data_IF_379850904219
#
_entry.id   IF_379850904219
#
_cell.length_a   1.000
_cell.length_b   1.000
_cell.length_c   1.000
_cell.angle_alpha   90.00
_cell.angle_beta   90.00
_cell.angle_gamma   90.00
#
_symmetry.space_group_name_H-M   'P 1'
#
loop_
_entity.id
_entity.type
_entity.pdbx_description
1 polymer ?
#
# COMPACT_ATOMS: atom_id res chain seq x y z
N UNK A 1 15.39 18.38 -24.85
CA UNK A 1 14.75 17.97 -23.09
C UNK A 1 13.24 17.50 -23.42
N UNK A 2 13.26 16.50 -23.04
CA UNK A 2 11.49 15.92 -22.83
C UNK A 2 11.11 16.35 -21.37
N UNK A 3 9.94 16.97 -22.45
CA UNK A 3 9.06 17.61 -20.61
C UNK A 3 9.10 16.81 -19.44
N UNK A 4 9.79 16.86 -18.58
CA UNK A 4 9.02 15.83 -17.33
C UNK A 4 7.95 15.96 -17.11
N UNK A 5 7.14 15.13 -17.44
CA UNK A 5 5.70 14.59 -17.20
C UNK A 5 5.22 14.49 -15.69
N UNK A 6 4.59 15.70 -15.46
CA UNK A 6 3.85 15.48 -14.28
C UNK A 6 3.51 14.77 -13.69
N UNK A 7 3.65 14.02 -12.17
CA UNK A 7 3.25 12.72 -11.49
C UNK A 7 1.93 13.30 -11.11
N UNK A 8 1.19 11.89 -11.88
CA UNK A 8 -0.65 12.13 -11.50
C UNK A 8 -0.74 11.59 -9.94
N UNK A 9 0.14 10.47 -10.37
CA UNK A 9 0.13 10.05 -8.31
C UNK A 9 1.11 9.93 -7.85
N UNK A 10 1.09 10.64 -6.60
CA UNK A 10 2.83 10.69 -6.01
C UNK A 10 2.45 9.65 -4.80
N UNK A 11 3.04 8.22 -4.39
CA UNK A 11 3.44 7.53 -3.37
C UNK A 11 4.13 8.20 -2.42
N UNK A 12 3.68 8.56 -1.16
CA UNK A 12 4.29 8.75 0.51
C UNK A 12 4.44 6.92 1.25
N UNK A 13 5.51 6.56 1.65
CA UNK A 13 4.96 5.26 1.83
C UNK A 13 6.46 4.67 1.90
N UNK A 14 6.30 3.61 2.50
CA UNK A 14 7.43 2.21 2.57
C UNK A 14 7.69 1.99 1.21
N UNK A 15 9.37 1.57 1.09
CA UNK A 15 10.08 0.98 0.22
C UNK A 15 10.94 0.33 0.99
N UNK A 16 11.01 -0.54 0.73
CA UNK A 16 12.23 -1.98 1.42
C UNK A 16 12.24 -2.86 0.41
N UNK A 17 13.63 -3.98 1.26
CA UNK A 17 13.87 -5.37 0.41
C UNK A 17 13.36 -6.46 1.26
N UNK A 18 12.53 -7.48 0.47
CA UNK A 18 12.09 -8.30 0.84
C UNK A 18 13.50 -9.26 0.96
N UNK A 19 13.81 -10.45 1.43
CA UNK A 19 14.78 -11.42 1.81
C UNK A 19 13.55 -12.62 2.26
N UNK A 20 13.50 -13.46 1.29
CA UNK A 20 12.76 -14.89 1.44
C UNK A 20 13.90 -15.86 1.21
N UNK A 21 13.80 -16.84 2.39
CA UNK A 21 14.87 -17.87 2.86
C UNK A 21 13.47 -19.02 3.23
N UNK A 22 14.18 -20.09 2.08
CA UNK A 22 12.89 -21.61 2.00
C UNK A 22 14.16 -22.41 2.41
N UNK A 23 13.75 -22.98 3.32
CA UNK A 23 14.96 -24.81 3.42
C UNK A 23 14.77 -25.38 2.53
N UNK A 24 15.54 -26.27 2.53
CA UNK A 24 15.15 -27.72 1.39
C UNK A 24 14.68 -28.57 2.14
N UNK A 25 14.99 -28.67 3.65
CA UNK A 25 14.38 -30.18 4.54
C UNK A 25 13.34 -29.25 5.47
N UNK A 26 13.43 -29.92 6.44
CA UNK A 26 12.01 -29.78 7.76
C UNK A 26 13.25 -28.86 8.56
N UNK A 27 12.92 -28.08 9.05
CA UNK A 27 14.12 -26.79 10.05
C UNK A 27 14.05 -27.16 11.08
N UNK A 28 15.40 -27.26 11.69
CA UNK A 28 16.20 -27.74 12.91
C UNK A 28 16.19 -26.24 13.42
N UNK A 29 15.56 -25.91 14.39
CA UNK A 29 15.87 -24.83 15.67
C UNK A 29 16.84 -24.80 15.82
N UNK A 30 17.73 -23.43 15.99
CA UNK A 30 18.56 -22.72 16.59
C UNK A 30 19.98 -24.18 15.68
N UNK A 31 20.18 -24.03 14.67
CA UNK A 31 21.15 -24.67 13.42
C UNK A 31 20.93 -24.23 11.86
N UNK A 32 21.81 -24.53 11.48
CA UNK A 32 22.46 -23.97 10.20
C UNK A 32 21.41 -24.85 9.32
N UNK A 33 20.64 -23.94 8.60
CA UNK A 33 19.66 -25.05 7.78
C UNK A 33 19.90 -24.54 6.22
N UNK A 34 20.77 -25.81 5.13
CA UNK A 34 20.77 -25.14 4.15
C UNK A 34 19.44 -25.07 3.21
N UNK A 35 19.24 -24.05 2.59
CA UNK A 35 18.23 -23.66 2.01
C UNK A 35 18.22 -22.32 0.42
N UNK A 36 17.37 -21.80 0.05
CA UNK A 36 17.00 -21.06 -1.19
C UNK A 36 16.87 -19.75 -1.03
N UNK A 37 17.67 -18.56 -0.72
CA UNK A 37 17.20 -17.53 -0.82
C UNK A 37 16.91 -16.43 -2.12
N UNK A 38 16.10 -15.63 -2.05
CA UNK A 38 16.12 -14.78 -2.81
C UNK A 38 15.68 -13.26 -2.30
N UNK A 39 16.14 -11.90 -3.30
CA UNK A 39 15.21 -10.91 -2.88
C UNK A 39 14.55 -10.05 -3.64
N UNK A 40 13.73 -9.73 -3.13
CA UNK A 40 13.02 -8.57 -4.31
C UNK A 40 12.83 -7.10 -3.74
N UNK A 41 12.35 -6.44 -4.29
CA UNK A 41 11.92 -4.66 -3.96
C UNK A 41 10.21 -4.91 -3.17
N UNK A 42 9.98 -4.71 -2.66
CA UNK A 42 9.08 -4.36 -1.92
C UNK A 42 8.32 -3.05 -0.96
N UNK A 43 7.32 -2.95 -0.23
CA UNK A 43 6.79 -2.07 0.03
C UNK A 43 5.54 -1.50 -0.11
N UNK A 44 4.62 -1.52 0.79
CA UNK A 44 3.09 -1.15 0.04
C UNK A 44 2.87 0.06 -0.88
N UNK A 45 3.32 1.21 -0.51
CA UNK A 45 3.53 2.44 -1.46
C UNK A 45 3.84 2.04 -2.44
N UNK A 46 5.04 1.38 -2.55
CA UNK A 46 6.28 1.71 -3.75
C UNK A 46 5.34 0.19 -4.43
N UNK A 47 4.92 -0.76 -4.03
CA UNK A 47 4.39 -1.84 -5.16
C UNK A 47 2.95 -1.16 -5.44
N UNK A 48 2.38 -0.05 -4.87
CA UNK A 48 1.11 0.78 -5.24
C UNK A 48 1.59 1.56 -6.86
N UNK A 49 2.84 2.25 -6.53
CA UNK A 49 3.10 2.45 -7.63
C UNK A 49 3.53 2.44 -8.64
N UNK A 50 4.32 0.97 -8.43
CA UNK A 50 5.09 -0.16 -9.55
C UNK A 50 3.64 -0.32 -10.37
N UNK A 51 2.57 -1.02 -9.61
CA UNK A 51 1.31 -1.30 -10.86
C UNK A 51 0.79 -0.41 -11.24
N UNK A 52 0.85 1.21 -10.80
CA UNK A 52 0.11 1.84 -11.19
C UNK A 52 1.02 2.55 -12.84
N UNK A 53 2.44 2.62 -12.44
CA UNK A 53 3.43 2.55 -13.62
C UNK A 53 3.32 1.87 -14.95
N UNK A 54 2.86 0.54 -14.74
CA UNK A 54 3.02 -0.38 -15.16
C UNK A 54 1.05 -0.41 -16.25
N UNK A 55 0.59 0.35 -15.04
CA UNK A 55 -0.52 0.65 -15.98
C UNK A 55 -0.39 2.00 -16.74
N UNK A 56 0.43 2.52 -16.90
CA UNK A 56 1.31 4.01 -17.76
C UNK A 56 0.71 4.97 -17.17
N UNK A 57 0.21 5.30 -15.49
CA UNK A 57 0.63 6.39 -14.63
C UNK A 57 1.43 6.67 -14.27
N UNK A 58 1.56 8.37 -14.14
CA UNK A 58 2.94 8.67 -14.45
C UNK A 58 3.15 9.06 -12.61
N UNK A 59 3.83 8.45 -11.94
CA UNK A 59 3.99 8.36 -10.45
C UNK A 59 5.64 8.54 -9.85
N UNK A 60 5.13 9.17 -8.43
CA UNK A 60 6.77 9.49 -8.48
C UNK A 60 6.67 8.75 -6.33
N UNK A 61 7.74 8.66 -6.22
CA UNK A 61 7.95 8.32 -4.14
C UNK A 61 8.46 9.15 -3.86
N UNK A 62 7.84 9.29 -2.29
CA UNK A 62 8.70 10.04 -1.37
C UNK A 62 8.51 9.05 -0.53
N UNK A 63 9.85 8.29 0.09
CA UNK A 63 10.07 7.59 0.67
C UNK A 63 11.50 8.06 1.44
N UNK A 64 12.23 6.81 1.99
CA UNK A 64 13.41 7.01 2.69
C UNK A 64 14.47 5.73 2.00
N UNK A 65 15.49 5.61 2.07
CA UNK A 65 16.38 4.77 2.02
C UNK A 65 17.63 5.24 2.36
N UNK A 66 18.51 4.06 3.24
CA UNK A 66 20.05 4.17 3.88
C UNK A 66 20.92 3.96 2.42
N UNK A 67 22.32 4.58 2.82
CA UNK A 67 23.43 4.80 1.80
C UNK A 67 23.88 3.27 1.53
N UNK A 68 23.22 1.78 1.44
CA UNK A 68 23.56 1.01 1.89
C UNK A 68 23.35 0.25 0.55
N UNK A 69 23.52 -1.26 0.21
CA UNK A 69 23.19 -2.31 -0.99
C UNK A 69 21.87 -2.36 -1.27
N UNK A 70 20.85 -1.99 0.12
CA UNK A 70 19.65 -2.05 -0.34
C UNK A 70 18.99 -1.13 -0.78
N UNK A 71 19.09 0.37 -0.58
CA UNK A 71 19.02 1.19 -1.00
C UNK A 71 19.12 1.71 -2.18
N UNK A 72 20.61 1.05 -2.67
CA UNK A 72 21.09 0.96 -4.36
C UNK A 72 19.94 0.22 -4.86
N UNK A 73 19.54 -0.83 -4.32
CA UNK A 73 18.37 -2.48 -5.07
C UNK A 73 17.23 -1.06 -5.35
N UNK A 74 16.63 -0.55 -4.17
CA UNK A 74 15.47 -0.38 -4.18
C UNK A 74 15.37 0.97 -4.95
N UNK A 75 16.39 1.60 -5.02
CA UNK A 75 16.20 2.70 -5.74
C UNK A 75 15.76 2.44 -7.51
N UNK A 76 17.05 1.46 -7.95
CA UNK A 76 17.76 1.12 -9.01
C UNK A 76 16.51 0.02 -9.90
N UNK A 77 15.84 -0.41 -8.46
CA UNK A 77 14.54 -1.60 -9.39
C UNK A 77 13.22 -0.71 -9.51
N UNK A 78 13.24 0.19 -8.14
CA UNK A 78 11.78 0.95 -8.63
C UNK A 78 12.50 2.23 -10.01
N UNK A 79 13.26 2.49 -10.06
CA UNK A 79 13.17 3.46 -11.47
C UNK A 79 13.04 2.64 -12.82
N UNK A 80 13.81 1.17 -13.15
CA UNK A 80 12.94 0.03 -13.60
C UNK A 80 11.81 0.04 -13.77
N UNK A 81 11.28 -0.04 -12.73
CA UNK A 81 9.37 -0.15 -12.73
C UNK A 81 9.14 0.83 -13.22
N UNK A 82 9.56 2.19 -13.54
CA UNK A 82 8.95 3.66 -13.94
C UNK A 82 8.53 4.42 -13.25
N UNK A 83 9.06 4.48 -11.74
CA UNK A 83 8.94 5.47 -10.77
C UNK A 83 9.68 6.09 -10.74
N UNK A 84 9.36 7.40 -10.58
CA UNK A 84 10.47 8.60 -10.60
C UNK A 84 11.19 8.79 -9.02
N UNK A 85 12.20 8.70 -8.75
CA UNK A 85 12.85 7.92 -7.55
C UNK A 85 13.39 9.24 -7.14
N UNK A 86 13.13 10.22 -8.03
CA UNK A 86 14.13 11.94 -7.79
C UNK A 86 13.95 12.71 -6.40
N UNK A 87 12.78 12.57 -5.46
CA UNK A 87 12.37 13.13 -4.27
C UNK A 87 12.92 11.91 -2.99
N UNK A 88 13.59 10.80 -3.79
CA UNK A 88 13.73 10.46 -2.48
C UNK A 88 14.38 10.81 -1.57
N UNK A 89 14.46 10.67 -0.03
CA UNK A 89 15.15 10.78 1.18
C UNK A 89 16.19 10.36 1.28
N UNK A 90 17.39 9.95 1.21
CA UNK A 90 18.90 9.26 1.04
C UNK A 90 19.54 9.62 2.50
N UNK A 91 19.31 9.00 3.59
CA UNK A 91 19.92 9.05 5.03
C UNK A 91 21.67 8.28 4.67
N UNK A 92 22.60 8.79 5.13
CA UNK A 92 23.78 8.42 5.44
C UNK A 92 24.10 7.77 6.42
N UNK A 93 24.64 6.85 6.44
CA UNK A 93 24.98 5.74 7.56
C UNK A 93 23.88 5.09 8.33
N UNK A 94 22.67 5.48 7.73
CA UNK A 94 21.27 4.46 8.09
C UNK A 94 20.82 3.00 7.14
N UNK A 95 20.40 2.33 7.95
CA UNK A 95 19.94 0.67 7.21
C UNK A 95 18.83 0.93 6.28
N UNK A 96 18.83 0.70 4.86
CA UNK A 96 17.44 0.81 4.31
C UNK A 96 16.14 -0.26 4.89
N UNK A 97 15.12 0.06 4.65
CA UNK A 97 14.08 -0.73 5.66
C UNK A 97 14.19 -2.30 4.77
N UNK A 98 13.89 -3.32 5.49
CA UNK A 98 13.92 -4.93 4.73
C UNK A 98 12.89 -5.17 5.95
N UNK A 99 12.56 -6.72 5.01
CA UNK A 99 11.23 -7.60 5.53
C UNK A 99 12.03 -8.73 5.24
N UNK A 100 12.25 -9.86 6.27
CA UNK A 100 12.87 -11.41 6.04
C UNK A 100 11.53 -12.13 6.55
N UNK A 101 11.71 -13.18 5.55
CA UNK A 101 10.54 -14.22 5.84
C UNK A 101 11.44 -15.72 5.66
N UNK A 102 11.55 -16.38 6.82
CA UNK A 102 11.87 -17.87 6.75
C UNK A 102 10.41 -18.73 6.27
N UNK A 103 10.84 -19.68 5.58
CA UNK A 103 9.55 -20.22 4.81
C UNK A 103 10.27 -22.01 5.05
N UNK A 104 9.39 -22.85 5.20
CA UNK A 104 9.86 -24.59 5.86
C UNK A 104 9.71 -24.36 4.27
N UNK A 105 10.06 -25.89 4.14
CA UNK A 105 10.29 -26.94 2.82
C UNK A 105 8.81 -26.93 1.97
N UNK A 106 7.77 -26.91 2.93
CA UNK A 106 6.51 -26.40 1.77
C UNK A 106 6.06 -25.51 1.57
N UNK A 107 7.03 -23.78 2.04
CA UNK A 107 6.84 -22.66 1.93
C UNK A 107 6.09 -22.38 2.50
N UNK A 108 5.78 -22.89 3.54
CA UNK A 108 4.86 -21.78 4.48
C UNK A 108 5.78 -20.94 5.60
N UNK A 109 5.54 -20.07 5.89
CA UNK A 109 6.02 -18.94 6.76
C UNK A 109 6.14 -19.39 7.88
N UNK A 110 7.47 -19.74 8.92
CA UNK A 110 7.67 -19.88 10.28
C UNK A 110 8.22 -18.75 11.02
N UNK A 111 8.76 -17.76 10.23
CA UNK A 111 9.29 -16.54 10.76
C UNK A 111 9.15 -15.35 9.68
N UNK A 112 8.68 -14.15 10.83
CA UNK A 112 8.79 -12.79 9.59
C UNK A 112 9.31 -11.88 10.31
N UNK A 113 10.48 -10.76 10.05
CA UNK A 113 10.84 -9.99 10.50
C UNK A 113 11.25 -8.81 10.15
N UNK A 114 10.33 -7.11 10.57
CA UNK A 114 10.59 -6.34 9.60
C UNK A 114 11.59 -5.23 10.32
N UNK A 115 12.59 -4.27 9.71
CA UNK A 115 12.89 -3.40 10.26
C UNK A 115 12.76 -2.14 9.75
N UNK A 116 11.76 -1.37 9.58
CA UNK A 116 11.37 -0.12 9.83
C UNK A 116 11.47 1.34 9.66
N UNK A 117 13.03 1.55 10.67
CA UNK A 117 12.93 2.64 11.62
C UNK A 117 13.60 3.53 10.69
N UNK A 118 14.44 3.46 9.61
CA UNK A 118 14.41 4.90 8.31
C UNK A 118 13.17 5.46 8.11
N UNK A 119 12.01 4.42 7.99
CA UNK A 119 10.58 5.08 7.09
C UNK A 119 10.25 5.97 8.53
N UNK A 120 9.97 5.42 9.76
CA UNK A 120 9.28 5.55 11.53
C UNK A 120 10.44 6.99 11.69
N UNK A 121 11.38 7.01 10.80
CA UNK A 121 12.53 8.79 11.19
C UNK A 121 11.98 9.66 10.15
N UNK A 122 10.80 9.45 9.32
CA UNK A 122 10.82 10.83 8.40
C UNK A 122 10.13 11.81 9.54
N UNK A 123 10.98 12.90 8.93
CA UNK A 123 10.21 14.08 9.64
C UNK A 123 9.20 14.90 8.57
N UNK A 124 8.14 15.67 9.43
CA UNK A 124 7.38 16.46 8.50
C UNK A 124 7.86 17.35 7.42
N UNK A 125 8.66 18.01 8.42
CA UNK A 125 9.62 19.00 6.88
C UNK A 125 10.10 18.23 5.69
N UNK A 126 10.22 17.09 5.98
CA UNK A 126 10.59 16.49 4.04
C UNK A 126 9.14 16.31 3.69
N UNK A 127 8.24 16.51 4.18
CA UNK A 127 6.48 16.87 3.29
C UNK A 127 6.40 18.15 2.73
N UNK A 128 7.05 18.70 3.78
CA UNK A 128 6.98 20.47 3.53
C UNK A 128 7.69 20.99 2.26
N UNK A 129 9.12 20.21 2.27
CA UNK A 129 9.89 20.53 1.36
C UNK A 129 9.35 20.17 -0.26
N UNK A 130 8.32 18.77 -0.20
CA UNK A 130 7.90 18.53 -1.18
C UNK A 130 6.40 19.01 -1.29
N UNK A 131 5.92 19.85 -0.96
CA UNK A 131 4.55 20.40 -0.75
C UNK A 131 3.77 20.90 -1.88
N UNK A 132 4.92 21.29 -2.96
CA UNK A 132 5.03 21.63 -4.46
C UNK A 132 4.16 20.52 -5.23
N UNK A 133 5.06 19.16 -5.68
CA UNK A 133 5.00 18.17 -5.94
C UNK A 133 3.11 16.88 -4.96
N UNK A 134 3.13 17.52 -3.97
CA UNK A 134 1.74 16.72 -3.40
C UNK A 134 0.76 18.09 -3.83
N UNK A 135 0.74 18.92 -3.72
CA UNK A 135 -0.38 19.98 -4.01
C UNK A 135 -0.73 19.80 -5.89
N UNK A 136 0.10 19.70 -6.52
CA UNK A 136 0.10 19.07 -8.11
C UNK A 136 -0.06 17.70 -8.48
N UNK A 137 -0.23 16.99 -7.73
CA UNK A 137 -0.85 15.50 -8.02
C UNK A 137 -2.62 15.12 -8.15
N UNK A 138 -2.55 14.66 -9.14
CA UNK A 138 -4.55 14.16 -8.97
C UNK A 138 -4.94 12.76 -7.76
N UNK A 139 -3.89 12.68 -7.08
CA UNK A 139 -3.91 11.82 -6.34
C UNK A 139 -2.60 11.45 -5.63
N UNK A 140 -2.71 11.54 -4.07
CA UNK A 140 -1.43 10.55 -3.29
C UNK A 140 -1.71 9.58 -2.50
N UNK A 141 -0.87 8.45 -2.33
CA UNK A 141 -1.09 7.21 -2.17
C UNK A 141 -0.27 6.93 -0.86
N UNK A 142 -0.68 6.28 -0.03
CA UNK A 142 0.37 6.16 1.38
C UNK A 142 -0.17 4.89 1.74
N UNK A 143 0.85 4.10 3.29
CA UNK A 143 0.64 3.26 3.59
C UNK A 143 0.54 3.67 5.14
N UNK A 144 0.20 3.03 6.18
CA UNK A 144 0.17 3.07 7.50
C UNK A 144 1.24 2.29 8.21
N UNK A 145 2.23 2.13 7.09
CA UNK A 145 3.63 2.09 8.14
C UNK A 145 4.41 3.21 8.67
N UNK A 146 3.91 4.47 7.66
CA UNK A 146 4.54 6.16 7.87
C UNK A 146 3.98 6.22 9.66
N UNK A 147 4.98 6.82 10.24
CA UNK A 147 4.28 7.57 11.64
C UNK A 147 2.80 8.13 11.87
N UNK A 148 2.17 7.87 12.51
CA UNK A 148 0.87 9.03 12.70
C UNK A 148 1.05 10.20 12.65
N UNK A 149 1.73 10.81 13.31
CA UNK A 149 1.83 12.12 13.37
C UNK A 149 2.47 12.80 11.73
N UNK A 150 3.10 12.18 10.96
CA UNK A 150 3.84 12.12 9.70
C UNK A 150 2.36 12.28 8.31
N UNK A 151 1.62 11.13 9.16
CA UNK A 151 0.61 11.07 8.26
C UNK A 151 -0.79 11.97 8.39
N UNK A 152 -0.63 12.47 10.04
CA UNK A 152 -1.68 13.26 10.10
C UNK A 152 -1.55 14.67 9.26
N UNK A 153 -0.07 15.12 9.44
CA UNK A 153 0.20 16.30 8.91
C UNK A 153 0.46 16.07 6.75
N UNK A 154 0.43 14.99 6.38
CA UNK A 154 -0.19 14.84 5.19
C UNK A 154 -1.12 15.45 4.85
N UNK A 155 -2.00 14.58 5.06
CA UNK A 155 -3.53 15.01 5.27
C UNK A 155 -4.14 16.46 5.52
N UNK A 156 -3.49 16.71 6.23
CA UNK A 156 -3.97 18.26 7.21
C UNK A 156 -3.09 19.48 6.60
N UNK A 157 -2.08 19.39 6.18
CA UNK A 157 -1.31 20.58 5.38
C UNK A 157 -0.33 20.33 4.15
N UNK A 158 0.00 19.19 4.03
CA UNK A 158 1.22 18.97 3.44
C UNK A 158 0.40 18.32 1.46
N UNK A 159 -0.64 17.82 1.84
CA UNK A 159 -1.73 17.47 0.95
C UNK A 159 -2.49 18.18 0.89
N UNK A 160 -2.77 19.57 1.12
CA UNK A 160 -4.05 19.82 1.18
C UNK A 160 -4.61 20.54 -0.02
N UNK A 161 -6.65 19.95 -0.35
CA UNK A 161 -6.96 19.68 -1.46
C UNK A 161 -6.51 18.64 -2.58
N UNK A 162 -5.45 17.66 -2.36
CA UNK A 162 -5.04 16.45 -3.50
C UNK A 162 -5.53 15.31 -2.12
N UNK A 163 -6.20 14.29 -2.86
CA UNK A 163 -7.00 13.50 -2.19
C UNK A 163 -6.23 12.96 -1.86
N UNK A 164 -6.06 11.95 -0.76
CA UNK A 164 -4.92 10.89 -0.06
C UNK A 164 -5.88 10.00 0.27
N UNK A 165 -5.43 8.48 -0.38
CA UNK A 165 -5.82 7.31 -0.09
C UNK A 165 -4.76 6.39 0.41
N UNK A 166 -4.92 5.72 1.54
CA UNK A 166 -4.26 4.88 2.22
C UNK A 166 -5.01 3.21 2.04
N UNK A 167 -3.73 2.41 2.20
CA UNK A 167 -3.46 1.15 2.66
C UNK A 167 -3.16 0.95 4.23
N UNK A 168 -4.29 0.34 4.84
CA UNK A 168 -3.54 0.25 6.13
C UNK A 168 -2.76 -0.68 6.90
N UNK A 169 -2.29 -1.71 5.56
CA UNK A 169 -1.56 -3.03 5.72
C UNK A 169 -1.39 -3.79 6.37
N UNK A 170 -2.23 -3.51 7.68
CA UNK A 170 -2.48 -4.49 9.05
C UNK A 170 -3.37 -4.31 10.06
N UNK A 171 -3.97 -5.50 10.49
CA UNK A 171 -4.29 -4.78 12.17
C UNK A 171 -3.76 -3.87 12.78
N UNK A 172 -2.37 -4.29 13.00
CA UNK A 172 -1.59 -3.04 14.16
C UNK A 172 -1.65 -1.63 13.78
N UNK A 173 -0.95 -1.50 12.42
CA UNK A 173 -1.21 -0.34 12.03
C UNK A 173 -2.39 0.38 11.78
N UNK A 174 -3.43 -0.31 11.23
CA UNK A 174 -5.23 -0.03 11.45
C UNK A 174 -5.11 0.68 12.66
N UNK A 175 -4.58 -0.01 13.59
CA UNK A 175 -4.91 0.50 15.16
C UNK A 175 -4.12 1.43 15.63
N UNK A 176 -3.00 1.97 14.80
CA UNK A 176 -2.56 2.94 15.03
C UNK A 176 -3.00 4.55 14.19
N UNK A 177 -3.32 4.14 12.85
CA UNK A 177 -3.91 5.43 12.59
C UNK A 177 -5.52 5.34 12.56
N UNK A 178 -6.18 4.81 13.61
CA UNK A 178 -7.79 4.33 13.90
C UNK A 178 -8.07 6.08 14.21
N UNK A 179 -7.12 7.15 15.03
CA UNK A 179 -7.52 8.21 15.53
C UNK A 179 -7.85 9.32 14.88
N UNK A 180 -7.08 9.06 13.58
CA UNK A 180 -6.78 10.02 12.35
C UNK A 180 -7.70 9.49 10.91
N UNK A 181 -8.16 8.54 10.93
CA UNK A 181 -9.02 7.36 9.56
C UNK A 181 -10.50 8.31 9.27
N UNK A 182 -10.44 9.36 9.87
CA UNK A 182 -11.38 9.98 9.23
C UNK A 182 -10.92 11.55 8.65
N UNK A 183 -9.79 11.49 8.33
CA UNK A 183 -9.07 12.35 7.31
C UNK A 183 -8.70 12.11 5.96
N UNK A 184 -9.13 11.03 6.20
CA UNK A 184 -8.33 10.41 4.20
C UNK A 184 -9.53 10.33 3.51
N UNK A 185 -9.44 11.05 2.50
CA UNK A 185 -10.12 10.81 1.39
C UNK A 185 -10.66 9.56 0.98
N UNK A 186 -9.74 8.21 0.82
CA UNK A 186 -10.08 6.89 0.78
C UNK A 186 -8.94 6.02 1.07
N UNK A 187 -9.92 5.10 1.63
CA UNK A 187 -9.15 3.74 2.18
C UNK A 187 -9.90 2.40 1.66
N UNK A 188 -8.19 1.57 1.63
CA UNK A 188 -8.56 -0.13 1.06
C UNK A 188 -8.48 -1.09 2.29
N UNK A 189 -9.36 -1.10 3.32
CA UNK A 189 -8.93 -2.34 4.10
C UNK A 189 -9.66 -3.61 3.83
N UNK A 190 -9.02 -4.48 4.46
CA UNK A 190 -9.40 -5.84 4.57
C UNK A 190 -10.50 -5.47 5.78
N UNK A 191 -11.38 -7.16 5.52
CA UNK A 191 -12.27 -6.74 6.68
C UNK A 191 -11.91 -7.00 8.32
N UNK A 192 -10.56 -7.18 8.75
CA UNK A 192 -9.99 -7.54 9.91
C UNK A 192 -9.39 -5.72 10.19
N UNK A 193 -8.86 -5.39 9.11
CA UNK A 193 -8.45 -3.55 9.12
C UNK A 193 -9.87 -3.25 9.40
N UNK A 194 -11.28 -3.19 8.75
CA UNK A 194 -12.07 -2.52 8.47
C UNK A 194 -13.00 -2.61 10.16
N UNK A 195 -12.63 -3.90 10.87
CA UNK A 195 -12.88 -4.48 12.26
C UNK A 195 -12.60 -3.05 13.17
N UNK A 196 -11.14 -3.47 12.98
CA UNK A 196 -10.42 -1.95 14.27
C UNK A 196 -10.35 -0.37 13.54
N UNK A 197 -10.60 -0.67 12.57
CA UNK A 197 -10.61 1.32 12.05
C UNK A 197 -12.30 1.81 12.79
N UNK A 198 -13.48 1.02 12.56
CA UNK A 198 -14.84 1.30 12.92
C UNK A 198 -15.21 1.17 14.06
N UNK A 199 -14.55 -0.34 15.19
CA UNK A 199 -14.39 -0.79 16.41
C UNK A 199 -15.90 -1.35 16.27
N UNK A 200 -16.34 -1.72 15.02
CA UNK A 200 -17.71 -2.61 14.97
C UNK A 200 -17.13 -4.32 14.43
N UNK A 201 -17.97 -5.09 14.78
CA UNK A 201 -17.52 -6.59 13.87
C UNK A 201 -18.25 -6.18 12.26
N UNK A 202 -17.09 -7.38 11.46
CA UNK A 202 -17.21 -7.48 9.83
C UNK A 202 -17.30 -8.73 9.25
N UNK A 203 -18.03 -9.55 10.41
CA UNK A 203 -18.38 -11.15 9.93
C UNK A 203 -19.35 -11.30 8.89
N UNK A 204 -20.48 -10.43 8.82
CA UNK A 204 -21.52 -10.19 7.94
C UNK A 204 -21.27 -9.39 6.67
N UNK A 205 -22.11 -9.15 5.61
CA UNK A 205 -22.56 -8.09 4.51
C UNK A 205 -23.33 -6.91 5.24
N UNK A 206 -24.22 -7.66 6.29
CA UNK A 206 -24.20 -6.06 6.75
C UNK A 206 -23.59 -5.67 8.14
N UNK A 207 -22.68 -6.05 8.79
CA UNK A 207 -22.04 -5.44 9.90
C UNK A 207 -21.32 -4.86 9.28
N UNK A 208 -20.36 -5.26 7.82
CA UNK A 208 -19.28 -4.24 6.67
C UNK A 208 -19.65 -3.26 6.74
N UNK A 209 -21.20 -3.30 5.68
CA UNK A 209 -21.79 -2.22 5.66
C UNK A 209 -22.16 -1.09 6.80
N UNK A 210 -22.48 -1.85 8.16
CA UNK A 210 -22.37 -0.57 9.30
C UNK A 210 -20.92 0.03 9.59
N UNK A 211 -20.31 -0.76 9.45
CA UNK A 211 -18.67 -0.70 9.77
C UNK A 211 -18.29 0.50 8.75
N UNK A 212 -18.28 0.38 7.83
CA UNK A 212 -18.27 1.43 6.42
C UNK A 212 -19.10 2.86 6.95
N UNK A 213 -20.43 2.50 6.96
CA UNK A 213 -21.17 4.08 7.52
C UNK A 213 -20.73 4.35 8.46
N UNK A 214 -20.36 3.77 9.37
CA UNK A 214 -19.50 4.55 10.57
C UNK A 214 -18.12 5.11 10.08
N UNK A 215 -17.45 5.13 9.78
CA UNK A 215 -16.15 5.46 8.79
C UNK A 215 -16.30 6.77 8.04
N UNK A 216 -17.25 6.76 7.41
CA UNK A 216 -18.19 7.41 6.70
C UNK A 216 -18.79 8.98 7.15
N UNK A 217 -19.41 8.55 8.43
CA UNK A 217 -19.88 9.20 8.87
C UNK A 217 -18.61 10.50 10.27
N UNK A 218 -17.45 9.85 9.72
CA UNK A 218 -15.86 10.13 10.88
C UNK A 218 -15.27 11.12 9.66
N UNK A 219 -15.60 11.13 8.25
CA UNK A 219 -15.47 12.02 7.32
C UNK A 219 -14.68 11.30 6.10
N UNK A 220 -14.56 10.26 6.08
CA UNK A 220 -13.82 9.40 5.12
C UNK A 220 -14.65 9.43 3.55
N UNK A 221 -14.32 9.59 2.57
CA UNK A 221 -15.31 9.89 1.66
C UNK A 221 -15.48 8.50 0.68
N UNK A 222 -14.50 7.89 0.65
CA UNK A 222 -14.78 6.29 0.03
C UNK A 222 -13.98 4.89 0.69
N UNK A 223 -14.30 4.31 0.43
CA UNK A 223 -13.85 2.89 1.23
C UNK A 223 -14.18 1.94 0.36
N UNK A 224 -12.90 1.04 -0.04
CA UNK A 224 -13.05 -0.24 -1.08
C UNK A 224 -12.42 -1.62 -0.10
N UNK A 225 -13.66 -2.00 0.50
CA UNK A 225 -13.07 -3.32 1.59
C UNK A 225 -12.70 -4.52 0.79
N UNK A 226 -11.41 -5.20 0.87
CA UNK A 226 -11.30 -6.05 0.19
C UNK A 226 -12.02 -7.51 0.87
N UNK A 227 -12.48 -8.47 0.40
CA UNK A 227 -13.35 -9.42 0.62
C UNK A 227 -12.46 -10.88 0.82
N UNK A 228 -10.87 -10.93 0.03
CA UNK A 228 -11.14 -11.96 -0.97
C UNK A 228 -11.20 -12.71 -1.69
N UNK A 229 -11.63 -13.95 -1.81
CA UNK A 229 -12.21 -14.71 -2.85
C UNK A 229 -13.74 -14.05 -3.25
N UNK A 230 -14.14 -13.63 -2.23
CA UNK A 230 -15.65 -12.81 -1.99
C UNK A 230 -15.86 -11.89 -2.99
N UNK A 231 -14.67 -11.11 -3.51
CA UNK A 231 -14.81 -9.60 -4.08
C UNK A 231 -14.03 -8.75 -3.10
N UNK A 232 -14.93 -7.31 -3.58
CA UNK A 232 -15.10 -6.41 -2.38
C UNK A 232 -16.46 -6.00 -2.16
N UNK A 233 -16.61 -4.88 -1.60
CA UNK A 233 -17.47 -4.08 -1.01
C UNK A 233 -17.06 -2.43 -1.02
N UNK A 234 -18.09 -1.96 -1.96
CA UNK A 234 -17.71 -0.32 -1.92
C UNK A 234 -18.45 0.49 -0.84
N UNK A 235 -18.18 1.52 -0.65
CA UNK A 235 -19.06 3.07 0.21
C UNK A 235 -18.82 4.16 -0.23
N UNK A 236 -19.18 4.89 -0.20
CA UNK A 236 -19.14 6.20 -0.14
C UNK A 236 -19.91 7.85 0.36
N UNK A 237 -19.40 8.83 0.44
CA UNK A 237 -19.88 9.94 1.03
C UNK A 237 -21.21 9.96 -0.10
N UNK A 238 -21.30 9.89 -1.76
CA UNK A 238 -21.91 10.33 -2.48
C UNK A 238 -23.71 9.32 -2.07
N UNK A 239 -23.33 8.43 -1.36
CA UNK A 239 -24.02 6.97 -1.14
C UNK A 239 -24.39 5.81 -2.13
N UNK A 240 -23.20 5.82 -2.77
CA UNK A 240 -22.94 4.51 -3.48
C UNK A 240 -22.70 3.46 -2.54
N UNK A 241 -23.42 2.00 -2.82
CA UNK A 241 -23.15 1.21 -1.54
C UNK A 241 -23.37 0.00 -2.61
N UNK A 242 -21.91 -0.93 -3.01
CA UNK A 242 -22.02 -1.56 -3.92
C UNK A 242 -20.72 -3.42 -3.38
N UNK A 243 -21.69 -4.25 -3.52
CA UNK A 243 -20.87 -5.62 -3.47
C UNK A 243 -20.41 -6.28 -4.36
N UNK A 244 -18.70 -6.47 -4.77
CA UNK A 244 -18.40 -6.88 -6.26
C UNK A 244 -17.67 -8.25 -5.99
N UNK A 245 -18.56 -9.59 -6.69
CA UNK A 245 -17.50 -10.48 -6.81
C UNK A 245 -16.64 -10.48 -7.60
N UNK A 246 -15.77 -11.75 -7.52
CA UNK A 246 -14.65 -12.03 -8.58
C UNK A 246 -15.63 -13.24 -8.97
N UNK A 247 -14.55 -12.58 -10.42
CA UNK A 247 -14.90 -13.99 -11.25
C UNK A 247 -13.87 -15.46 -10.51
N UNK A 248 -14.12 -16.87 -10.56
CA UNK A 248 -13.85 -17.54 -10.15
C UNK A 248 -11.79 -17.62 -11.11
N UNK A 249 -11.00 -17.69 -10.07
CA UNK A 249 -9.67 -17.80 -10.83
C UNK A 249 -9.14 -19.14 -10.92
N UNK A 250 -8.84 -19.85 -11.78
CA UNK A 250 -8.67 -20.96 -12.14
C UNK A 250 -7.10 -21.76 -11.62
N UNK A 251 -6.43 -20.82 -11.49
CA UNK A 251 -4.65 -20.72 -11.08
C UNK A 251 -4.24 -19.69 -9.81
N UNK A 252 -4.18 -19.92 -8.38
CA UNK A 252 -3.87 -18.67 -7.83
C UNK A 252 -2.30 -18.73 -7.11
N UNK A 253 -1.24 -18.25 -8.23
CA UNK A 253 0.21 -18.61 -7.83
C UNK A 253 0.73 -17.70 -6.23
N UNK A 254 0.38 -16.56 -5.83
CA UNK A 254 0.61 -16.69 -4.68
C UNK A 254 -0.54 -14.89 -4.38
N UNK A 255 -1.09 -15.07 -3.02
CA UNK A 255 -2.13 -14.43 -2.82
C UNK A 255 -1.62 -12.43 -2.34
N UNK A 256 -0.34 -12.56 -2.27
CA UNK A 256 0.89 -11.83 -1.50
C UNK A 256 0.87 -10.15 -3.04
N UNK A 257 0.75 -8.76 -2.56
CA UNK A 257 0.52 -8.15 -3.32
C UNK A 257 -0.66 -7.86 -4.66
N UNK A 258 -1.92 -8.37 -4.52
CA UNK A 258 -3.29 -8.79 -4.17
C UNK A 258 -4.19 -6.97 -3.88
N UNK A 259 -3.45 -6.44 -2.56
CA UNK A 259 -4.09 -5.33 -2.12
C UNK A 259 -3.58 -4.85 -3.19
N UNK A 260 -2.69 -4.72 -2.72
CA UNK A 260 -1.48 -3.19 -3.20
C UNK A 260 -2.08 -3.04 -5.24
N UNK A 261 -2.00 -4.34 -5.76
CA UNK A 261 -2.49 -4.17 -6.69
C UNK A 261 -4.26 -3.53 -7.07
N UNK A 262 -4.88 -4.21 -6.78
CA UNK A 262 -6.40 -3.30 -6.46
C UNK A 262 -6.26 -2.20 -6.04
N UNK A 263 -5.53 -1.37 -4.96
CA UNK A 263 -5.40 -0.15 -4.80
C UNK A 263 -5.12 0.58 -5.73
N UNK A 264 -3.85 0.21 -6.62
CA UNK A 264 -2.97 0.69 -7.68
C UNK A 264 -4.77 1.09 -8.85
N UNK A 265 -5.52 0.14 -8.79
CA UNK A 265 -6.35 0.00 -9.92
C UNK A 265 -7.31 0.85 -9.83
N UNK A 266 -8.00 0.92 -7.90
CA UNK A 266 -8.66 1.92 -7.52
C UNK A 266 -8.49 3.24 -7.55
N UNK A 267 -6.86 3.61 -7.82
CA UNK A 267 -6.61 4.73 -7.73
C UNK A 267 -6.43 5.40 -8.89
N UNK A 268 -6.12 4.41 -10.35
CA UNK A 268 -6.05 4.47 -11.62
C UNK A 268 -6.92 5.04 -12.03
N UNK A 269 -8.75 4.37 -11.81
CA UNK A 269 -9.97 4.36 -12.00
C UNK A 269 -10.69 5.59 -11.50
N UNK A 270 -10.05 6.26 -10.29
CA UNK A 270 -10.59 7.37 -9.72
C UNK A 270 -9.96 8.94 -10.38
N UNK A 271 -8.88 8.49 -10.61
CA UNK A 271 -7.86 9.69 -10.86
C UNK A 271 -8.24 10.04 -13.03
N UNK A 272 -8.95 8.56 -13.38
CA UNK A 272 -9.09 9.20 -14.94
C UNK A 272 -11.19 9.40 -15.12
N UNK A 273 -11.57 9.50 -13.52
CA UNK A 273 -12.97 9.59 -13.62
C UNK A 273 -14.03 8.70 -13.47
N UNK A 274 -13.67 7.41 -13.60
CA UNK A 274 -14.63 6.45 -14.13
C UNK A 274 -15.98 6.11 -13.37
N UNK A 275 -16.70 5.72 -13.80
CA UNK A 275 -18.15 5.44 -13.17
C UNK A 275 -17.78 4.29 -12.14
N UNK A 276 -18.06 4.43 -10.59
CA UNK A 276 -18.27 3.65 -9.71
C UNK A 276 -18.16 2.03 -9.84
N UNK A 277 -18.68 1.89 -10.55
CA UNK A 277 -19.11 0.14 -10.98
C UNK A 277 -17.35 -0.04 -12.07
N UNK A 278 -17.05 0.52 -12.82
CA UNK A 278 -16.05 0.45 -13.68
C UNK A 278 -14.67 0.53 -12.84
N UNK A 279 -14.65 1.33 -12.15
CA UNK A 279 -13.52 1.58 -10.80
C UNK A 279 -13.51 0.44 -10.34
N UNK A 280 -14.53 -0.15 -9.77
CA UNK A 280 -14.30 -1.92 -9.28
C UNK A 280 -14.26 -2.94 -10.06
N UNK A 281 -14.80 -2.97 -10.80
CA UNK A 281 -13.89 -3.58 -12.11
C UNK A 281 -12.77 -3.46 -12.13
N UNK A 282 -12.56 -2.61 -12.32
CA UNK A 282 -10.66 -2.08 -12.88
C UNK A 282 -9.69 -2.65 -11.42
N UNK A 283 -10.41 -2.27 -10.09
CA UNK A 283 -9.54 -2.48 -9.01
C UNK A 283 -9.03 -4.00 -8.80
N UNK A 284 -10.57 -4.99 -9.33
CA UNK A 284 -10.95 -6.73 -9.27
C UNK A 284 -9.82 -6.66 -9.93
N UNK A 285 -10.09 -6.43 -11.56
CA UNK A 285 -9.01 -7.14 -12.30
C UNK A 285 -7.69 -6.95 -11.87
N UNK A 286 -7.12 -5.39 -11.83
CA UNK A 286 -5.60 -5.25 -11.35
C UNK A 286 -5.25 -6.34 -10.02
N UNK A 287 -5.96 -6.49 -9.14
CA UNK A 287 -5.65 -7.61 -8.25
C UNK A 287 -6.05 -8.93 -8.23
N UNK A 288 -6.44 -9.27 -9.38
CA UNK A 288 -6.23 -10.95 -9.85
C UNK A 288 -4.67 -10.99 -10.95
N UNK A 289 -4.89 -9.45 -12.16
CA UNK A 289 -3.52 -9.99 -12.29
C UNK A 289 -2.53 -10.58 -11.77
N UNK A 290 -2.10 -9.84 -10.37
CA UNK A 290 -1.21 -9.61 -9.56
C UNK A 290 -0.70 -11.12 -9.12
N UNK A 291 -1.75 -11.84 -8.84
CA UNK A 291 -2.00 -13.20 -8.06
C UNK A 291 -1.87 -14.54 -9.32
N UNK A 292 -1.66 -13.93 -10.40
CA UNK A 292 -1.43 -15.13 -11.74
C UNK A 292 -0.12 -15.21 -12.40
#
# INVERSE_FOLDING_TARGET
MSEQKRARVVGVGAANVDVHGRSRKSIVMRDSNPGYMATSVGGVTRNILENLARQGVSVALLSAVGDDLYGEKIVRDSKLAGIDMSHLLQKQGAVSSSYIAILDEKGDMLLGMSDMRIIEDLPTAYLDENAGLLKSADAIVCDACLPIDLLDHLVSEAASGTPVLIDPVSTAYARQMEPIAGKFYAMKPNVMELSILSGLPTETETEIERACEALLTRGVRRIAVSRGEKGCYYADAEGNRLFRSLRPVSQMVNATGAGDAFLAGFTHALVDGLPVEEMLDYALASGITAIQ
#
